data_IF_210271661488
#
_entry.id   IF_210271661488
#
_cell.length_a   1.000
_cell.length_b   1.000
_cell.length_c   1.000
_cell.angle_alpha   90.00
_cell.angle_beta   90.00
_cell.angle_gamma   90.00
#
_symmetry.space_group_name_H-M   'P 1'
#
loop_
_entity.id
_entity.type
_entity.pdbx_description
1 polymer ?
#
# COMPACT_ATOMS: atom_id res chain seq x y z
N UNK A 1 -14.94 24.16 -12.95
CA UNK A 1 -15.22 23.34 -12.07
C UNK A 1 -17.05 23.53 -11.83
N UNK A 2 -17.28 22.34 -13.27
CA UNK A 2 -18.93 23.01 -13.57
C UNK A 2 -20.17 22.69 -12.65
N UNK A 3 -20.00 21.27 -12.12
CA UNK A 3 -20.69 20.58 -10.94
C UNK A 3 -20.84 20.48 -9.32
N UNK A 4 -19.69 21.73 -9.00
CA UNK A 4 -20.04 22.17 -7.63
C UNK A 4 -21.00 22.29 -6.69
N UNK A 5 -22.35 23.04 -7.76
CA UNK A 5 -23.14 22.87 -7.47
C UNK A 5 -24.40 21.73 -7.28
N UNK A 6 -24.56 20.51 -7.26
CA UNK A 6 -24.90 19.62 -7.65
C UNK A 6 -24.41 18.60 -6.50
N UNK A 7 -25.38 18.36 -5.40
CA UNK A 7 -24.79 17.61 -5.10
C UNK A 7 -24.67 15.72 -4.97
N UNK A 8 -25.92 15.64 -5.98
CA UNK A 8 -26.02 14.37 -5.89
C UNK A 8 -24.92 14.15 -7.04
N UNK A 9 -24.44 14.73 -8.13
CA UNK A 9 -23.16 14.53 -9.11
C UNK A 9 -21.93 14.29 -8.08
N UNK A 10 -21.78 15.26 -6.68
CA UNK A 10 -20.66 15.11 -6.00
C UNK A 10 -20.45 13.58 -5.63
N UNK A 11 -21.41 13.28 -4.92
CA UNK A 11 -22.28 12.00 -4.23
C UNK A 11 -21.81 10.87 -5.15
N UNK A 12 -22.10 10.96 -6.02
CA UNK A 12 -22.02 9.99 -7.52
C UNK A 12 -20.34 9.77 -7.91
N UNK A 13 -19.75 10.70 -8.14
CA UNK A 13 -18.28 11.24 -8.20
C UNK A 13 -17.66 10.40 -6.68
N UNK A 14 -17.84 10.48 -5.99
CA UNK A 14 -17.53 10.40 -4.45
C UNK A 14 -16.97 8.98 -4.93
N UNK A 15 -18.32 8.49 -4.56
CA UNK A 15 -18.52 6.84 -5.06
C UNK A 15 -17.91 6.13 -6.28
N UNK A 16 -17.92 6.84 -6.78
CA UNK A 16 -17.46 6.43 -8.02
C UNK A 16 -15.62 6.34 -8.16
N UNK A 17 -15.22 7.34 -7.46
CA UNK A 17 -13.29 7.10 -6.87
C UNK A 17 -13.02 6.06 -5.87
N UNK A 18 -13.92 6.33 -5.05
CA UNK A 18 -13.86 5.16 -3.80
C UNK A 18 -14.02 4.14 -4.37
N UNK A 19 -15.29 3.15 -5.52
CA UNK A 19 -14.48 1.94 -5.96
C UNK A 19 -13.84 1.52 -6.76
N UNK A 20 -13.27 3.27 -7.09
CA UNK A 20 -12.06 2.94 -8.22
C UNK A 20 -10.85 2.76 -7.12
N UNK A 21 -10.71 3.46 -6.74
CA UNK A 21 -9.00 3.48 -5.92
C UNK A 21 -9.09 3.10 -4.68
N UNK A 22 -9.95 3.05 -3.43
CA UNK A 22 -10.63 2.77 -2.57
C UNK A 22 -10.28 0.85 -2.22
N UNK A 23 -9.74 0.39 -3.12
CA UNK A 23 -9.33 -1.06 -3.31
C UNK A 23 -8.16 -1.23 -3.28
N UNK A 24 -7.65 -3.18 -2.83
CA UNK A 24 -6.21 -3.07 -2.71
C UNK A 24 -5.34 -3.67 -4.05
N UNK A 25 -6.25 -3.65 -5.04
CA UNK A 25 -5.93 -4.06 -6.30
C UNK A 25 -5.05 -2.80 -7.05
N UNK A 26 -5.65 -1.55 -6.96
CA UNK A 26 -5.12 -0.66 -7.76
C UNK A 26 -3.42 -0.75 -7.03
N UNK A 27 -3.05 -0.98 -5.74
CA UNK A 27 -2.05 -0.75 -5.39
C UNK A 27 -1.00 -2.02 -5.71
N UNK A 28 -1.46 -3.32 -6.09
CA UNK A 28 -0.78 -4.45 -6.68
C UNK A 28 -0.60 -4.06 -8.12
N UNK A 29 -1.24 -3.79 -8.72
CA UNK A 29 -0.95 -3.52 -10.34
C UNK A 29 0.08 -2.17 -10.58
N UNK A 30 0.50 -1.82 -9.41
CA UNK A 30 1.86 -0.80 -9.64
C UNK A 30 2.50 -1.39 -8.61
N UNK A 31 2.85 -2.27 -8.38
CA UNK A 31 3.81 -3.15 -7.31
C UNK A 31 4.02 -2.83 -5.83
N UNK A 32 3.31 -2.14 -5.33
CA UNK A 32 3.62 -1.46 -3.64
C UNK A 32 2.96 -2.00 -2.64
N UNK A 33 2.11 -3.79 -3.26
CA UNK A 33 1.65 -4.79 -2.71
C UNK A 33 1.53 -5.97 -3.68
N UNK A 34 2.82 -7.12 -2.95
CA UNK A 34 3.01 -8.05 -3.40
C UNK A 34 1.85 -8.57 -3.97
N UNK A 35 1.33 -8.79 -2.96
CA UNK A 35 -0.12 -9.91 -3.03
C UNK A 35 -1.37 -9.91 -2.35
N UNK A 36 -2.33 -9.68 -2.79
CA UNK A 36 -3.78 -9.84 -1.53
C UNK A 36 -3.89 -10.94 -0.87
N UNK A 37 -4.08 -11.46 -0.35
CA UNK A 37 -4.16 -12.67 0.84
C UNK A 37 -5.56 -13.04 1.44
N UNK A 38 -5.90 -13.62 1.48
CA UNK A 38 -7.16 -14.15 2.51
C UNK A 38 -6.57 -13.95 3.87
N UNK A 39 -7.63 -13.26 4.63
CA UNK A 39 -7.02 -12.89 6.18
C UNK A 39 -6.66 -14.11 7.31
N UNK A 40 -6.87 -15.09 7.29
CA UNK A 40 -6.65 -16.53 7.47
C UNK A 40 -5.25 -16.74 7.29
N UNK A 41 -4.67 -16.94 6.26
CA UNK A 41 -3.28 -16.80 5.52
C UNK A 41 -2.61 -16.20 6.19
N UNK A 42 -2.76 -15.39 6.92
CA UNK A 42 -1.69 -14.39 7.21
C UNK A 42 -0.64 -14.48 7.63
N UNK A 43 -0.71 -15.56 8.69
CA UNK A 43 0.14 -16.16 9.73
C UNK A 43 1.54 -17.24 8.59
N UNK A 44 0.66 -17.94 7.83
CA UNK A 44 1.52 -18.62 6.88
C UNK A 44 2.58 -18.06 5.90
N UNK A 45 2.09 -16.70 5.42
CA UNK A 45 2.46 -15.67 4.38
C UNK A 45 3.84 -15.13 4.95
N UNK A 46 3.10 -14.53 6.28
CA UNK A 46 4.73 -14.24 7.62
C UNK A 46 5.81 -14.50 7.72
N UNK A 47 5.43 -16.03 7.91
CA UNK A 47 6.64 -16.87 8.44
C UNK A 47 7.13 -17.30 7.46
N UNK A 48 6.72 -17.45 6.03
CA UNK A 48 7.15 -17.66 4.91
C UNK A 48 8.27 -16.61 4.42
N UNK A 49 7.79 -15.29 4.28
CA UNK A 49 8.45 -14.44 4.03
C UNK A 49 9.64 -13.92 4.78
N UNK A 50 9.48 -14.44 6.16
CA UNK A 50 10.88 -14.11 6.95
C UNK A 50 11.87 -15.48 6.95
N UNK A 51 11.27 -16.29 6.40
CA UNK A 51 12.02 -17.66 6.79
C UNK A 51 12.61 -17.49 4.81
N UNK A 52 12.45 -16.99 4.50
CA UNK A 52 13.09 -16.62 2.95
C UNK A 52 14.31 -15.21 3.42
N UNK A 53 13.50 -14.58 3.97
CA UNK A 53 14.79 -12.89 4.54
C UNK A 53 15.79 -13.70 5.56
N UNK A 54 15.89 -14.61 5.77
CA UNK A 54 16.58 -15.45 6.76
C UNK A 54 18.53 -14.84 6.72
N UNK A 55 18.92 -14.97 5.45
CA UNK A 55 20.01 -14.43 5.03
C UNK A 55 20.02 -13.46 3.93
N UNK A 56 19.14 -12.71 4.34
CA UNK A 56 19.49 -11.07 3.55
C UNK A 56 20.35 -10.23 4.05
N UNK A 57 21.31 -9.95 3.67
CA UNK A 57 22.54 -8.70 3.82
C UNK A 57 22.27 -7.62 3.32
N UNK A 58 22.31 -6.50 3.50
CA UNK A 58 22.28 -5.24 3.11
C UNK A 58 23.01 -4.08 3.99
N UNK A 59 24.00 -3.16 3.09
CA UNK A 59 25.37 -2.63 3.82
C UNK A 59 24.59 -1.36 3.14
N UNK A 60 24.32 -0.21 4.56
CA UNK A 60 23.96 1.45 4.22
C UNK A 60 25.31 1.27 3.84
N UNK A 61 25.28 3.18 3.16
CA UNK A 61 26.48 4.15 2.73
C UNK A 61 26.68 4.50 4.86
N UNK A 62 28.55 4.71 4.64
CA UNK A 62 29.21 4.85 5.85
C UNK A 62 28.47 6.21 6.32
N UNK A 63 28.57 6.60 7.91
CA UNK A 63 28.28 7.77 8.42
C UNK A 63 28.48 7.71 9.73
N UNK A 64 28.75 8.75 10.38
CA UNK A 64 28.92 8.64 11.74
C UNK A 64 27.98 7.99 12.65
N UNK A 65 26.21 8.87 12.60
CA UNK A 65 24.87 8.95 12.38
C UNK A 65 24.12 9.58 11.48
N UNK A 66 23.17 9.07 11.74
CA UNK A 66 21.38 9.97 10.57
C UNK A 66 21.54 11.01 11.41
N UNK A 67 20.78 12.00 10.94
CA UNK A 67 20.69 13.51 11.39
C UNK A 67 18.77 13.04 10.95
N UNK A 68 17.94 12.26 11.46
CA UNK A 68 16.47 11.98 11.64
C UNK A 68 15.86 13.82 12.60
N UNK A 69 15.06 14.35 11.68
CA UNK A 69 14.21 15.95 11.73
C UNK A 69 14.11 15.21 13.65
N UNK A 70 14.30 16.46 13.87
CA UNK A 70 13.74 16.64 15.43
C UNK A 70 12.31 16.92 15.73
#
# INVERSE_FOLDING_TARGET
RAELNDPEKIAQRTKDYTDRFANPFVAAEKGFIDEVIQPHSTRKRVCRAFASLRNKKLTNPWKKHDNIPL
#
